data_IF_112362745964
#
_entry.id   IF_112362745964
#
_cell.length_a   1.000
_cell.length_b   1.000
_cell.length_c   1.000
_cell.angle_alpha   90.00
_cell.angle_beta   90.00
_cell.angle_gamma   90.00
#
_symmetry.space_group_name_H-M   'P 1'
#
loop_
_entity.id
_entity.type
_entity.pdbx_description
1 polymer ?
#
# COMPACT_ATOMS: atom_id res chain seq x y z
N UNK A 1 35.08 5.15 -9.67
CA UNK A 1 34.94 6.13 -9.97
C UNK A 1 33.22 6.08 -9.71
N UNK A 2 32.67 7.31 -8.61
CA UNK A 2 31.32 7.24 -8.41
C UNK A 2 30.28 7.71 -9.79
N UNK A 3 29.48 7.47 -10.09
CA UNK A 3 28.74 7.29 -11.28
C UNK A 3 27.65 8.56 -10.57
N UNK A 4 28.00 9.80 -11.05
CA UNK A 4 27.23 10.77 -10.15
C UNK A 4 25.79 10.68 -10.86
N UNK A 5 24.32 11.21 -9.34
CA UNK A 5 23.15 10.66 -9.75
C UNK A 5 22.87 11.54 -10.77
N UNK A 6 22.54 11.29 -11.88
CA UNK A 6 22.06 12.54 -13.42
C UNK A 6 20.83 12.67 -13.39
N UNK A 7 20.02 13.03 -13.48
CA UNK A 7 18.33 13.41 -14.02
C UNK A 7 18.21 13.19 -15.14
N UNK A 8 19.00 14.21 -16.13
CA UNK A 8 19.00 13.89 -17.80
C UNK A 8 19.59 12.86 -18.18
N UNK A 9 20.08 12.03 -17.92
CA UNK A 9 20.60 10.70 -18.21
C UNK A 9 19.55 9.45 -17.55
N UNK A 10 19.22 9.95 -16.36
CA UNK A 10 18.04 8.51 -15.97
C UNK A 10 17.15 9.13 -16.73
N UNK A 11 16.44 10.37 -17.35
CA UNK A 11 15.03 10.87 -18.18
C UNK A 11 15.25 10.22 -19.59
N UNK A 12 16.45 10.18 -20.24
CA UNK A 12 16.95 9.99 -21.24
C UNK A 12 16.71 7.94 -21.71
N UNK A 13 16.84 7.32 -20.51
CA UNK A 13 17.04 5.85 -20.40
C UNK A 13 15.33 5.38 -20.43
N UNK A 14 14.73 6.28 -19.13
CA UNK A 14 13.31 6.06 -18.83
C UNK A 14 12.53 6.37 -19.75
N UNK A 15 12.26 7.66 -20.56
CA UNK A 15 11.01 8.52 -20.97
C UNK A 15 10.66 7.21 -22.69
N UNK A 16 11.18 6.83 -23.07
CA UNK A 16 10.99 5.59 -23.99
C UNK A 16 10.20 4.71 -22.99
N UNK A 17 10.70 4.34 -22.26
CA UNK A 17 9.75 3.02 -21.32
C UNK A 17 9.00 3.53 -20.39
N UNK A 18 8.66 4.69 -20.39
CA UNK A 18 7.34 5.30 -19.82
C UNK A 18 6.22 5.28 -20.96
N UNK A 19 6.90 5.86 -22.35
CA UNK A 19 6.09 6.25 -23.33
C UNK A 19 5.80 4.91 -23.46
N UNK A 20 6.22 3.60 -23.85
CA UNK A 20 5.38 2.15 -24.01
C UNK A 20 4.50 1.97 -22.63
N UNK A 21 4.55 1.91 -21.97
CA UNK A 21 3.95 1.77 -20.07
C UNK A 21 2.69 2.58 -20.59
N UNK A 22 2.43 3.96 -20.67
CA UNK A 22 2.01 4.50 -20.82
C UNK A 22 0.75 4.76 -22.26
N UNK A 23 1.12 4.54 -23.03
CA UNK A 23 0.73 4.16 -24.08
C UNK A 23 -0.18 2.52 -24.56
N UNK A 24 0.66 1.67 -23.60
CA UNK A 24 -0.20 0.14 -22.89
C UNK A 24 -1.78 0.37 -22.47
N UNK A 25 -1.80 1.88 -21.90
CA UNK A 25 -2.42 1.76 -20.82
C UNK A 25 -3.34 3.58 -21.33
N UNK A 26 -2.86 3.66 -22.63
CA UNK A 26 -3.59 5.03 -23.03
C UNK A 26 -5.69 5.01 -22.29
N UNK A 27 -6.48 3.87 -22.73
CA UNK A 27 -7.81 3.65 -22.36
C UNK A 27 -7.60 4.02 -20.78
N UNK A 28 -6.89 4.33 -19.96
CA UNK A 28 -7.00 4.02 -18.37
C UNK A 28 -6.84 5.92 -17.88
N UNK A 29 -7.10 6.50 -17.05
CA UNK A 29 -7.64 7.82 -16.41
C UNK A 29 -6.19 7.73 -15.62
N UNK A 30 -5.16 8.20 -15.91
CA UNK A 30 -4.21 8.58 -15.05
C UNK A 30 -4.55 9.84 -14.28
N UNK A 31 -4.43 9.73 -12.90
CA UNK A 31 -4.25 10.48 -11.51
C UNK A 31 -3.09 10.61 -10.92
N UNK A 32 -2.00 9.93 -10.72
CA UNK A 32 -0.66 9.95 -10.42
C UNK A 32 0.05 9.41 -11.13
N UNK A 33 1.36 10.55 -10.87
CA UNK A 33 2.62 10.19 -11.09
C UNK A 33 3.57 10.50 -9.72
N UNK A 34 4.18 9.22 -9.65
CA UNK A 34 5.17 9.30 -8.31
C UNK A 34 6.64 8.79 -8.04
N UNK A 35 7.50 9.57 -7.33
CA UNK A 35 8.89 8.78 -7.67
C UNK A 35 9.01 8.74 -6.60
N UNK A 36 9.03 7.15 -5.82
CA UNK A 36 9.84 6.84 -4.53
C UNK A 36 10.49 5.27 -4.62
N UNK A 37 11.48 5.68 -3.61
CA UNK A 37 12.25 4.23 -3.53
C UNK A 37 13.14 3.96 -4.85
N UNK A 38 13.56 4.53 -5.92
CA UNK A 38 14.41 4.66 -7.04
C UNK A 38 13.02 3.42 -8.12
N UNK A 39 12.12 4.04 -7.93
CA UNK A 39 11.04 3.69 -8.80
C UNK A 39 9.94 5.01 -9.11
N UNK A 40 9.51 4.69 -10.40
CA UNK A 40 8.34 5.83 -11.23
C UNK A 40 7.17 5.02 -11.37
N UNK A 41 6.30 5.24 -10.03
CA UNK A 41 4.93 5.01 -10.20
C UNK A 41 3.78 5.89 -10.98
N UNK A 42 3.06 5.22 -12.02
CA UNK A 42 1.78 5.66 -12.60
C UNK A 42 0.47 5.24 -11.82
N UNK A 43 0.00 5.85 -11.44
CA UNK A 43 -1.09 5.40 -11.17
C UNK A 43 -2.83 5.87 -11.86
N UNK A 44 -3.35 4.55 -12.13
CA UNK A 44 -4.45 4.94 -12.85
C UNK A 44 -6.01 4.84 -11.81
N UNK A 45 -7.24 5.14 -12.26
CA UNK A 45 -8.39 4.93 -11.68
C UNK A 45 -8.80 3.47 -11.75
N UNK A 46 -8.33 2.28 -12.80
CA UNK A 46 -8.38 0.96 -13.10
C UNK A 46 -7.68 0.57 -11.65
N UNK A 47 -6.42 0.69 -11.63
CA UNK A 47 -5.67 0.26 -10.23
C UNK A 47 -6.84 0.63 -9.02
N UNK A 48 -6.63 1.93 -8.31
CA UNK A 48 -7.01 2.10 -7.49
C UNK A 48 -8.60 1.58 -7.34
N UNK A 49 -9.71 1.24 -8.36
CA UNK A 49 -10.62 0.51 -8.44
C UNK A 49 -10.54 -0.53 -7.58
N UNK A 50 -9.39 -1.61 -8.65
CA UNK A 50 -9.19 -2.48 -8.27
C UNK A 50 -8.65 -3.16 -6.81
N UNK A 51 -7.65 -2.21 -6.16
CA UNK A 51 -6.82 -2.00 -4.75
C UNK A 51 -8.02 -2.16 -3.68
N UNK A 52 -8.97 -0.92 -4.05
CA UNK A 52 -9.50 -0.68 -3.37
C UNK A 52 -11.70 -2.04 -3.08
N UNK A 53 -11.61 -2.78 -4.37
CA UNK A 53 -12.39 -4.13 -4.30
C UNK A 53 -11.39 -5.14 -3.70
N UNK A 54 -10.49 -5.46 -4.03
CA UNK A 54 -9.44 -6.30 -3.17
C UNK A 54 -9.68 -5.72 -1.18
N UNK A 55 -9.23 -5.01 -0.82
CA UNK A 55 -9.47 -4.53 0.47
C UNK A 55 -10.74 -4.41 1.29
N UNK A 56 -12.10 -4.56 0.28
CA UNK A 56 -13.70 -4.37 0.51
C UNK A 56 -13.81 -6.03 0.49
N UNK A 57 -13.23 -6.84 -0.31
CA UNK A 57 -13.73 -8.43 -0.34
C UNK A 57 -12.71 -9.09 1.11
N UNK A 58 -11.09 -8.70 0.87
CA UNK A 58 -10.51 -8.70 2.26
C UNK A 58 -11.39 -8.54 3.64
N UNK A 59 -11.85 -7.01 3.45
CA UNK A 59 -12.31 -6.65 4.93
C UNK A 59 -13.86 -7.35 4.87
N UNK A 60 -14.43 -7.74 3.89
CA UNK A 60 -15.70 -8.28 4.02
C UNK A 60 -15.76 -10.07 5.02
N UNK A 61 -14.42 -10.58 4.32
CA UNK A 61 -14.03 -11.87 5.06
C UNK A 61 -13.56 -12.01 6.34
N UNK A 62 -12.52 -11.17 6.43
CA UNK A 62 -12.04 -10.74 7.88
C UNK A 62 -12.78 -10.76 8.99
N UNK A 63 -13.93 -9.90 8.64
CA UNK A 63 -15.43 -9.47 9.18
C UNK A 63 -16.43 -10.45 8.90
N UNK A 64 -16.88 -11.36 8.33
CA UNK A 64 -17.49 -12.51 8.42
C UNK A 64 -18.11 -13.15 9.51
N UNK A 65 -19.37 -12.75 9.64
CA UNK A 65 -20.25 -13.43 11.03
C UNK A 65 -19.66 -15.30 10.63
N UNK A 66 -19.39 -15.62 12.13
CA UNK A 66 -19.05 -16.57 12.15
C UNK A 66 -19.71 -18.02 13.05
N UNK A 67 -20.70 -18.82 12.22
CA UNK A 67 -21.44 -19.57 12.98
C UNK A 67 -21.24 -20.57 13.85
N UNK A 68 -19.41 -20.83 14.25
CA UNK A 68 -19.59 -21.70 14.65
C UNK A 68 -17.97 -22.01 15.23
N UNK A 69 -17.23 -22.36 16.48
CA UNK A 69 -16.46 -22.16 16.41
C UNK A 69 -14.83 -22.58 15.38
N UNK A 70 -15.96 -24.06 14.92
CA UNK A 70 -15.04 -24.77 13.66
C UNK A 70 -14.91 -23.98 12.47
N UNK A 71 -15.48 -23.09 12.44
CA UNK A 71 -15.56 -21.93 11.21
C UNK A 71 -13.89 -20.81 11.16
N UNK A 72 -13.68 -20.81 12.84
CA UNK A 72 -12.66 -19.83 12.76
C UNK A 72 -11.74 -20.82 12.93
N UNK A 73 -11.23 -22.05 13.13
CA UNK A 73 -10.34 -23.11 13.22
C UNK A 73 -10.02 -23.53 11.83
N UNK A 74 -10.84 -23.40 10.95
CA UNK A 74 -10.71 -23.55 9.45
C UNK A 74 -10.10 -22.57 8.97
N UNK A 75 -10.53 -21.19 9.34
CA UNK A 75 -10.23 -19.69 8.74
C UNK A 75 -8.73 -19.57 9.43
N UNK A 76 -8.18 -19.83 10.54
CA UNK A 76 -6.80 -19.88 11.09
C UNK A 76 -5.81 -20.58 10.69
N UNK A 77 -6.70 -21.92 9.93
CA UNK A 77 -5.88 -23.20 9.61
C UNK A 77 -5.29 -23.67 10.95
N UNK A 78 -5.72 -24.11 12.08
CA UNK A 78 -5.36 -24.28 13.05
C UNK A 78 -6.43 -24.26 14.22
N UNK A 79 -5.69 -25.47 14.75
CA UNK A 79 -6.60 -25.96 16.03
C UNK A 79 -6.66 -24.92 17.10
N UNK A 80 -7.88 -24.16 17.96
CA UNK A 80 -7.57 -23.86 18.86
C UNK A 80 -8.28 -24.00 20.45
N UNK A 81 -7.26 -24.47 20.81
CA UNK A 81 -7.66 -25.61 22.30
C UNK A 81 -6.90 -24.94 23.37
N UNK A 82 -6.04 -23.84 23.32
CA UNK A 82 -5.35 -23.20 24.78
C UNK A 82 -5.55 -21.59 24.65
N UNK A 83 -5.87 -21.09 25.28
CA UNK A 83 -5.38 -19.61 25.80
C UNK A 83 -4.01 -18.85 24.84
N UNK A 84 -3.08 -19.91 24.39
CA UNK A 84 -1.76 -19.76 23.85
C UNK A 84 -2.23 -19.67 22.25
N UNK A 85 -3.36 -20.50 21.60
CA UNK A 85 -3.42 -20.52 20.35
C UNK A 85 -4.21 -19.11 19.69
N UNK A 86 -4.69 -18.86 20.74
CA UNK A 86 -5.49 -16.93 20.61
C UNK A 86 -5.13 -16.32 20.38
N UNK A 87 -3.76 -16.30 21.04
CA UNK A 87 -2.40 -15.16 20.49
C UNK A 87 -2.34 -14.52 19.29
N UNK A 88 -2.61 -13.34 18.74
CA UNK A 88 -2.50 -13.02 17.55
C UNK A 88 -4.09 -13.20 16.59
N UNK A 89 -4.94 -14.04 17.42
CA UNK A 89 -5.84 -14.83 16.46
C UNK A 89 -7.60 -13.61 16.75
N UNK A 90 -7.14 -13.99 18.56
CA UNK A 90 -8.20 -12.55 19.34
C UNK A 90 -7.67 -12.33 19.84
N UNK A 91 -8.15 -10.83 19.83
CA UNK A 91 -7.93 -9.43 20.37
C UNK A 91 -7.81 -9.92 22.24
N UNK A 92 -6.38 -9.36 22.72
CA UNK A 92 -6.65 -9.61 24.41
C UNK A 92 -7.53 -8.64 24.85
N UNK A 93 -8.25 -7.82 24.30
CA UNK A 93 -9.46 -7.56 25.14
C UNK A 93 -10.70 -8.47 25.23
N UNK A 94 -10.65 -8.89 23.86
CA UNK A 94 -12.24 -9.85 24.04
C UNK A 94 -11.39 -11.18 24.86
N UNK A 95 -10.25 -11.44 24.78
CA UNK A 95 -10.01 -12.95 25.32
C UNK A 95 -10.02 -12.93 27.08
N UNK A 96 -9.97 -11.45 27.68
CA UNK A 96 -9.69 -11.44 28.78
C UNK A 96 -10.74 -10.87 29.23
N UNK A 97 -12.22 -10.99 28.56
CA UNK A 97 -13.67 -11.13 29.53
C UNK A 97 -13.93 -12.02 29.45
N UNK A 98 -13.40 -13.35 28.93
CA UNK A 98 -13.59 -14.36 29.32
C UNK A 98 -12.86 -15.67 30.04
N UNK A 99 -11.53 -15.15 29.61
CA UNK A 99 -10.15 -15.75 30.27
C UNK A 99 -10.24 -15.94 31.54
N UNK A 100 -10.47 -17.04 32.25
CA UNK A 100 -10.26 -17.44 34.13
C UNK A 100 -9.16 -17.92 34.41
N UNK A 101 -8.82 -18.81 35.36
CA UNK A 101 -7.31 -19.16 35.59
C UNK A 101 -6.99 -20.23 35.08
N UNK A 102 -7.87 -20.85 34.13
CA UNK A 102 -7.91 -22.14 33.75
C UNK A 102 -7.01 -22.21 32.40
N UNK A 103 -5.64 -23.04 31.83
CA UNK A 103 -5.50 -23.34 30.47
C UNK A 103 -5.28 -23.73 30.02
N UNK A 104 -7.22 -24.37 29.80
CA UNK A 104 -7.32 -25.10 28.07
C UNK A 104 -8.77 -24.11 27.89
N UNK A 105 -9.16 -24.15 26.72
CA UNK A 105 -10.60 -23.78 26.41
C UNK A 105 -11.38 -24.56 26.35
N UNK A 106 -12.55 -24.32 27.04
CA UNK A 106 -13.54 -25.09 27.41
C UNK A 106 -14.81 -25.04 26.22
N UNK A 107 -15.51 -25.96 25.86
CA UNK A 107 -16.67 -25.06 25.00
C UNK A 107 -17.34 -24.27 25.52
N UNK A 108 -17.86 -23.72 26.86
CA UNK A 108 -18.07 -22.47 27.23
C UNK A 108 -17.22 -21.87 27.09
N UNK A 109 -15.82 -21.50 27.09
CA UNK A 109 -15.59 -20.40 26.67
C UNK A 109 -15.07 -19.80 24.94
N UNK A 110 -15.46 -21.09 24.00
CA UNK A 110 -15.49 -21.30 22.92
C UNK A 110 -17.10 -20.67 22.42
N UNK A 111 -18.13 -20.85 22.79
CA UNK A 111 -18.96 -19.88 22.78
C UNK A 111 -19.41 -18.90 23.30
N UNK A 112 -18.46 -18.42 24.44
CA UNK A 112 -18.49 -16.74 24.40
C UNK A 112 -17.84 -16.10 24.11
N UNK A 113 -16.43 -16.78 23.71
CA UNK A 113 -15.51 -16.26 22.63
C UNK A 113 -16.17 -15.52 21.16
N UNK A 114 -16.77 -16.69 20.58
CA UNK A 114 -17.62 -16.78 19.35
C UNK A 114 -18.19 -15.32 19.30
N UNK A 115 -19.32 -15.00 20.55
CA UNK A 115 -20.29 -14.08 20.58
C UNK A 115 -19.52 -12.76 20.50
N UNK A 116 -18.23 -12.83 21.73
CA UNK A 116 -17.85 -11.27 21.32
C UNK A 116 -17.03 -10.88 20.32
N UNK A 117 -16.30 -12.08 19.82
CA UNK A 117 -15.88 -11.87 17.74
C UNK A 117 -16.64 -11.43 17.27
N UNK A 118 -18.10 -11.77 16.74
CA UNK A 118 -19.14 -11.52 16.22
C UNK A 118 -19.40 -10.29 16.33
N UNK A 119 -19.53 -10.04 17.70
CA UNK A 119 -20.47 -8.44 18.05
C UNK A 119 -18.97 -7.00 17.64
N UNK A 120 -17.70 -8.26 17.73
CA UNK A 120 -16.64 -6.92 17.29
C UNK A 120 -16.79 -6.73 15.79
N UNK A 121 -16.77 -7.84 14.84
CA UNK A 121 -16.91 -8.03 14.02
C UNK A 121 -17.59 -7.50 13.15
N UNK A 122 -18.86 -7.10 13.42
CA UNK A 122 -20.46 -6.83 13.20
C UNK A 122 -20.82 -5.32 13.54
N UNK A 123 -19.82 -4.53 14.61
CA UNK A 123 -19.40 -3.13 14.93
C UNK A 123 -18.60 -2.64 13.54
N UNK A 124 -17.42 -3.67 13.55
CA UNK A 124 -16.71 -3.21 12.26
C UNK A 124 -17.03 -2.96 11.07
N UNK A 125 -17.94 -4.52 10.51
CA UNK A 125 -18.69 -3.66 9.06
C UNK A 125 -19.45 -2.79 9.52
N UNK A 126 -20.25 -2.00 10.18
CA UNK A 126 -21.00 -1.37 10.48
C UNK A 126 -20.00 0.50 10.14
N UNK A 127 -19.05 0.07 10.59
CA UNK A 127 -17.74 1.63 10.45
C UNK A 127 -17.37 1.39 8.58
N UNK A 128 -17.94 0.34 7.99
CA UNK A 128 -17.61 0.72 6.23
C UNK A 128 -16.46 1.53 6.06
N UNK A 129 -15.26 1.21 6.78
CA UNK A 129 -14.31 1.76 5.98
C UNK A 129 -14.12 2.00 4.32
N UNK A 130 -13.42 1.11 3.62
CA UNK A 130 -13.19 1.22 2.59
C UNK A 130 -14.38 1.66 1.49
N UNK A 131 -15.52 1.52 1.77
CA UNK A 131 -16.45 2.38 0.81
C UNK A 131 -16.59 3.75 1.01
N UNK A 132 -16.32 3.95 2.17
CA UNK A 132 -16.46 5.60 2.00
C UNK A 132 -15.43 6.44 1.35
N UNK A 133 -15.70 7.60 1.33
CA UNK A 133 -15.42 8.92 0.54
C UNK A 133 -14.04 9.35 0.82
N UNK A 134 -14.06 9.28 1.98
CA UNK A 134 -13.38 9.65 2.88
C UNK A 134 -11.65 8.14 3.05
N UNK A 135 -12.10 7.11 3.40
CA UNK A 135 -11.09 6.32 3.10
C UNK A 135 -10.97 5.78 2.00
N UNK A 136 -11.67 6.11 0.44
CA UNK A 136 -10.94 6.02 -0.78
C UNK A 136 -10.35 7.16 -1.04
N UNK A 137 -10.05 8.42 -0.76
CA UNK A 137 -9.34 9.09 -0.80
C UNK A 137 -7.73 9.10 0.27
N UNK A 138 -8.34 8.58 1.24
CA UNK A 138 -6.95 7.71 1.78
C UNK A 138 -6.36 7.17 1.07
N UNK A 139 -7.16 6.18 0.78
CA UNK A 139 -6.24 4.82 -0.29
C UNK A 139 -5.55 5.59 -1.73
N UNK A 140 -6.13 6.63 -2.20
CA UNK A 140 -5.87 6.93 -3.53
C UNK A 140 -4.62 7.95 -3.09
N UNK A 141 -4.33 8.77 -1.87
CA UNK A 141 -3.22 9.11 -1.68
C UNK A 141 -2.16 8.08 -1.03
N UNK A 142 -2.55 7.05 -1.00
CA UNK A 142 -1.63 5.94 0.12
C UNK A 142 -0.71 5.36 -1.09
N UNK A 143 0.39 5.47 -0.81
CA UNK A 143 1.61 5.36 -1.39
C UNK A 143 2.21 3.88 -1.10
N UNK A 144 1.83 2.93 -0.19
CA UNK A 144 2.26 2.21 0.45
C UNK A 144 1.63 0.70 -0.40
N UNK A 145 0.35 0.82 -0.53
CA UNK A 145 -1.25 -0.01 -0.68
C UNK A 145 -1.35 -0.82 -1.55
N UNK A 146 -0.25 -1.52 -2.56
CA UNK A 146 -0.10 -1.31 -3.60
C UNK A 146 -0.39 -2.69 -4.92
N UNK A 147 -1.54 -3.34 -4.36
CA UNK A 147 -1.55 -4.48 -5.71
C UNK A 147 -1.29 -4.13 -7.18
N UNK A 148 -1.88 -2.74 -7.59
CA UNK A 148 -1.95 -2.37 -8.86
C UNK A 148 -1.64 -1.21 -9.45
N UNK A 149 -0.62 -1.67 -9.60
CA UNK A 149 0.55 -0.44 -9.78
C UNK A 149 1.47 -0.33 -11.45
N UNK A 150 1.87 0.62 -12.23
CA UNK A 150 2.38 0.43 -13.32
C UNK A 150 3.58 1.02 -12.92
N UNK A 151 4.63 0.44 -12.68
CA UNK A 151 6.25 0.70 -12.28
C UNK A 151 7.10 0.89 -13.44
N UNK A 152 8.00 1.65 -13.32
CA UNK A 152 9.99 1.87 -13.65
C UNK A 152 10.86 1.90 -12.55
N UNK A 153 11.27 0.60 -12.64
CA UNK A 153 12.47 0.82 -11.17
C UNK A 153 13.94 1.62 -12.50
N UNK A 154 14.21 2.42 -11.49
CA UNK A 154 15.16 2.80 -11.94
C UNK A 154 16.27 2.47 -11.72
N UNK A 155 16.92 1.73 -10.75
CA UNK A 155 17.71 0.64 -10.66
C UNK A 155 18.76 0.03 -12.11
N UNK A 156 20.06 0.31 -11.70
CA UNK A 156 20.63 -0.10 -13.07
C UNK A 156 20.48 0.89 -14.34
N UNK A 157 19.68 1.85 -14.10
CA UNK A 157 19.63 3.19 -15.28
C UNK A 157 20.53 3.73 -15.32
N UNK A 158 21.38 4.37 -16.60
CA UNK A 158 22.08 5.22 -16.93
C UNK A 158 21.97 6.69 -16.22
N UNK A 159 22.81 6.97 -15.36
CA UNK A 159 22.80 7.81 -14.59
C UNK A 159 22.19 7.76 -12.74
N UNK A 160 21.63 6.42 -12.25
CA UNK A 160 21.51 6.11 -11.66
C UNK A 160 22.01 5.57 -10.29
N UNK A 161 22.04 6.39 -9.47
CA UNK A 161 23.03 6.20 -8.34
C UNK A 161 22.38 4.73 -7.03
N UNK A 162 22.48 3.97 -6.82
CA UNK A 162 21.57 3.07 -5.73
C UNK A 162 22.74 3.61 -4.28
N UNK A 163 23.89 4.20 -4.73
CA UNK A 163 24.71 4.33 -2.95
C UNK A 163 24.01 5.74 -2.91
N UNK A 164 24.17 6.20 -3.72
CA UNK A 164 23.07 7.84 -2.92
C UNK A 164 21.77 7.77 -2.37
N UNK A 165 21.06 6.55 -3.26
CA UNK A 165 19.69 6.74 -2.38
C UNK A 165 19.89 5.66 -1.13
N UNK A 166 21.15 4.87 -1.00
CA UNK A 166 21.25 4.00 0.65
C UNK A 166 21.46 5.11 1.62
N UNK A 167 22.23 6.30 1.49
CA UNK A 167 22.68 7.60 1.77
C UNK A 167 21.75 8.40 2.28
N UNK A 168 20.98 8.39 1.05
CA UNK A 168 19.44 9.50 1.29
C UNK A 168 18.51 8.79 2.20
N UNK A 169 18.51 7.07 2.52
CA UNK A 169 17.50 6.83 3.03
C UNK A 169 17.52 6.70 4.51
N UNK A 170 19.26 6.84 5.25
CA UNK A 170 19.56 6.99 5.99
C UNK A 170 18.97 8.32 6.31
N UNK A 171 18.68 9.69 6.37
CA UNK A 171 18.92 10.93 6.46
C UNK A 171 17.62 10.97 6.82
N UNK A 172 17.24 12.28 8.20
CA UNK A 172 15.56 12.47 8.24
C UNK A 172 15.36 13.27 7.22
N UNK A 173 14.23 13.85 7.50
CA UNK A 173 13.02 14.15 6.33
C UNK A 173 13.69 15.39 5.85
N UNK A 174 14.17 16.57 6.67
CA UNK A 174 14.04 17.84 5.88
C UNK A 174 15.66 17.83 5.26
N UNK A 175 16.21 16.70 5.54
CA UNK A 175 17.93 16.60 5.33
C UNK A 175 17.88 15.87 3.69
N UNK A 176 16.72 14.81 3.47
CA UNK A 176 16.25 14.09 2.67
C UNK A 176 15.79 15.18 1.18
N UNK A 177 15.02 16.05 1.54
CA UNK A 177 14.86 17.17 0.66
C UNK A 177 15.86 17.52 -0.73
N UNK A 178 16.93 17.73 0.50
CA UNK A 178 18.72 18.34 0.20
C UNK A 178 19.74 17.67 -0.37
N UNK A 179 19.37 16.67 0.04
CA UNK A 179 20.73 15.45 -0.41
C UNK A 179 20.75 14.94 -2.10
N UNK A 180 21.72 14.59 -2.26
CA UNK A 180 21.98 14.40 -3.76
C UNK A 180 20.33 13.95 -4.55
N UNK A 181 20.35 12.47 -3.63
CA UNK A 181 19.01 11.82 -4.20
C UNK A 181 17.98 12.29 -4.53
N UNK A 182 17.41 13.01 -3.55
CA UNK A 182 15.67 13.99 -3.66
C UNK A 182 16.14 15.17 -4.49
N UNK A 183 17.27 15.85 -4.55
CA UNK A 183 17.63 16.87 -5.44
C UNK A 183 17.18 15.96 -6.99
N UNK A 184 17.83 15.15 -7.06
CA UNK A 184 18.23 14.16 -8.51
C UNK A 184 16.25 14.13 -8.47
N UNK A 185 16.20 13.36 -7.98
CA UNK A 185 14.52 12.65 -8.47
C UNK A 185 13.81 14.04 -8.54
N UNK A 186 13.33 14.91 -8.03
CA UNK A 186 12.89 15.89 -8.50
C UNK A 186 13.33 16.69 -9.31
N UNK A 187 14.35 17.01 -9.92
CA UNK A 187 14.88 17.42 -11.57
C UNK A 187 14.27 16.38 -12.56
N UNK A 188 14.70 14.69 -12.26
CA UNK A 188 13.82 13.85 -13.00
C UNK A 188 12.17 13.77 -13.14
N UNK A 189 11.72 14.03 -11.84
CA UNK A 189 10.05 14.44 -12.28
C UNK A 189 9.31 15.49 -12.89
N UNK A 190 10.28 16.88 -13.04
CA UNK A 190 10.20 18.13 -13.38
C UNK A 190 10.62 17.43 -15.02
N UNK A 191 11.38 16.55 -15.78
CA UNK A 191 12.15 16.65 -16.60
C UNK A 191 10.59 15.60 -16.90
N UNK A 192 10.14 14.72 -16.47
CA UNK A 192 8.67 13.66 -17.08
C UNK A 192 7.70 14.82 -17.11
N UNK A 193 7.39 15.69 -16.56
CA UNK A 193 5.92 16.14 -16.39
C UNK A 193 6.17 17.71 -17.61
N UNK A 194 7.40 17.99 -17.50
CA UNK A 194 7.65 18.98 -18.90
C UNK A 194 7.61 18.28 -20.23
N UNK A 195 7.49 16.98 -20.50
CA UNK A 195 7.82 16.22 -21.58
C UNK A 195 6.46 16.05 -22.46
N UNK A 196 6.38 15.69 -23.61
CA UNK A 196 4.97 15.43 -24.21
C UNK A 196 4.32 13.95 -23.88
N UNK A 197 4.91 13.10 -23.37
CA UNK A 197 4.12 12.20 -22.78
C UNK A 197 3.23 12.17 -22.11
N UNK A 198 2.66 13.28 -21.57
CA UNK A 198 1.36 13.62 -21.06
C UNK A 198 -0.15 13.98 -21.90
N UNK A 199 0.28 14.44 -23.42
CA UNK A 199 -0.22 15.45 -24.21
C UNK A 199 -1.55 14.72 -24.81
N UNK A 200 -1.24 13.73 -25.01
CA UNK A 200 -2.55 12.50 -25.83
C UNK A 200 -3.13 11.16 -24.71
N UNK A 201 -2.97 11.96 -22.93
CA UNK A 201 -3.30 10.90 -22.57
C UNK A 201 -4.90 11.33 -21.12
N UNK A 202 -5.33 10.63 -20.94
CA UNK A 202 -6.53 10.82 -20.18
C UNK A 202 -5.92 11.43 -18.68
N UNK A 203 -5.64 12.67 -18.67
CA UNK A 203 -5.46 13.05 -16.70
C UNK A 203 -6.67 12.73 -16.22
N UNK A 204 -6.97 12.46 -15.12
CA UNK A 204 -7.97 12.68 -13.98
C UNK A 204 -7.69 14.45 -13.66
N UNK A 205 -8.97 15.34 -13.13
CA UNK A 205 -9.07 16.43 -13.27
C UNK A 205 -8.21 16.88 -11.95
N UNK A 206 -7.64 15.89 -10.98
CA UNK A 206 -7.30 16.43 -9.42
C UNK A 206 -5.34 15.22 -9.96
N UNK A 207 -5.00 14.97 -11.01
CA UNK A 207 -3.84 14.45 -11.72
C UNK A 207 -2.75 15.24 -11.05
N UNK A 208 -1.98 14.76 -9.93
CA UNK A 208 -0.53 14.86 -9.20
C UNK A 208 0.21 14.57 -9.56
N UNK A 209 1.36 15.25 -8.91
CA UNK A 209 2.49 14.22 -9.19
C UNK A 209 3.70 15.19 -8.23
N UNK A 210 4.61 13.72 -7.97
CA UNK A 210 5.67 14.25 -6.68
C UNK A 210 6.65 13.50 -6.41
N UNK A 211 7.83 13.42 -5.33
CA UNK A 211 8.77 12.63 -4.92
C UNK A 211 8.12 12.39 -3.86
N UNK A 212 8.10 11.26 -3.20
CA UNK A 212 7.65 10.86 -2.20
C UNK A 212 8.89 10.20 -1.72
N UNK A 213 9.19 10.95 -0.07
CA UNK A 213 10.17 9.86 0.82
C UNK A 213 9.83 9.53 1.87
N UNK A 214 10.93 8.62 2.65
CA UNK A 214 10.47 7.44 3.57
C UNK A 214 9.93 8.97 4.29
N UNK A 215 8.73 8.31 5.17
CA UNK A 215 8.29 8.84 6.33
C UNK A 215 8.69 7.96 7.97
N UNK A 216 9.72 7.81 8.56
CA UNK A 216 9.77 7.59 9.90
C UNK A 216 8.86 7.47 11.00
#
# INVERSE_FOLDING_TARGET
MRNSLDADLIFQELEPKLKVLIDKYESEIIYALVISEGVVYIHTEVGLNTTLNEYIEWWDLENKHLNSWEELEQYQEDQLDTWSDLDGVVGWRIQKKVKDNESELTDTHKVELLKLINADRQKKRLEDTYRSEETREQVRKNIGDWSNQYSIALYGMSGYDEAAYCEHYELGDEDQKVSEYGVAMQALLKLIISSDLFKLVNLAPDFYHRTQEHSY
#
